data_IF_196045170490
#
_entry.id   IF_196045170490
#
_cell.length_a   1.000
_cell.length_b   1.000
_cell.length_c   1.000
_cell.angle_alpha   90.00
_cell.angle_beta   90.00
_cell.angle_gamma   90.00
#
_symmetry.space_group_name_H-M   'P 1'
#
loop_
_entity.id
_entity.type
_entity.pdbx_description
1 polymer ?
#
# COMPACT_ATOMS: atom_id res chain seq x y z
N UNK A 1 7.96 -19.97 -6.21
CA UNK A 1 8.97 -19.50 -5.39
C UNK A 1 9.15 -19.17 -4.19
N UNK A 2 10.43 -19.39 -3.47
CA UNK A 2 10.55 -19.11 -1.99
C UNK A 2 10.82 -17.46 -1.92
N UNK A 3 9.62 -16.79 -0.79
CA UNK A 3 10.06 -15.36 -0.50
C UNK A 3 9.86 -15.19 0.74
N UNK A 4 10.04 -14.21 1.25
CA UNK A 4 9.61 -13.92 3.30
C UNK A 4 9.41 -12.35 3.27
N UNK A 5 9.49 -11.50 2.02
CA UNK A 5 8.66 -10.22 2.39
C UNK A 5 8.26 -9.93 1.10
N UNK A 6 7.01 -9.21 1.31
CA UNK A 6 6.66 -8.15 0.44
C UNK A 6 6.22 -6.69 0.79
N UNK A 7 6.98 -6.00 -0.48
CA UNK A 7 6.84 -4.76 -0.42
C UNK A 7 5.88 -3.83 -1.15
N UNK A 8 5.66 -3.03 -0.72
CA UNK A 8 4.22 -2.27 -1.85
C UNK A 8 4.39 -0.84 -1.61
N UNK A 9 4.62 0.19 -3.00
CA UNK A 9 4.70 1.12 -2.77
C UNK A 9 3.33 1.66 -3.35
N UNK A 10 2.60 2.88 -2.66
CA UNK A 10 1.56 2.99 -3.07
C UNK A 10 1.43 4.64 -3.45
N UNK A 11 0.35 4.85 -4.13
CA UNK A 11 0.28 6.56 -4.54
C UNK A 11 -0.09 7.31 -3.11
N UNK A 12 1.07 8.18 -2.76
CA UNK A 12 0.70 9.01 -1.84
C UNK A 12 0.54 10.84 -2.27
N UNK A 13 -0.08 10.57 -3.44
CA UNK A 13 0.04 12.21 -4.42
C UNK A 13 1.13 12.09 -4.66
N UNK A 14 2.05 11.37 -5.51
CA UNK A 14 3.04 12.00 -6.40
C UNK A 14 2.69 12.63 -7.72
N UNK A 15 1.54 12.97 -8.17
CA UNK A 15 1.00 14.29 -9.10
C UNK A 15 0.93 15.43 -8.22
N UNK A 16 0.75 15.56 -6.57
CA UNK A 16 1.05 17.00 -5.84
C UNK A 16 1.95 17.71 -5.97
N UNK A 17 2.27 18.79 -5.87
CA UNK A 17 3.08 19.50 -5.38
C UNK A 17 3.62 19.54 -3.72
N UNK A 18 4.24 18.94 -3.02
CA UNK A 18 4.12 19.06 -1.85
C UNK A 18 5.27 19.55 -1.13
N UNK A 19 5.11 21.01 -0.67
CA UNK A 19 6.49 21.66 0.35
C UNK A 19 6.13 21.89 1.75
N UNK A 20 7.17 22.13 2.43
CA UNK A 20 6.91 23.12 3.51
C UNK A 20 7.26 24.54 3.19
N UNK A 21 6.11 25.41 3.38
CA UNK A 21 6.10 26.44 3.34
C UNK A 21 5.31 27.33 4.39
N UNK A 22 5.72 28.41 4.41
CA UNK A 22 4.46 29.57 5.51
C UNK A 22 3.74 30.19 4.65
N UNK A 23 4.10 30.44 3.21
CA UNK A 23 3.47 31.12 2.74
C UNK A 23 1.77 30.72 1.99
N UNK A 24 0.99 30.93 2.11
CA UNK A 24 -0.09 30.96 1.94
C UNK A 24 -0.47 30.38 0.72
N UNK A 25 0.10 31.01 -0.34
CA UNK A 25 -0.40 30.49 -1.45
C UNK A 25 0.44 29.42 -2.36
N UNK A 26 1.59 29.46 -1.51
CA UNK A 26 2.50 27.92 -1.64
C UNK A 26 1.26 26.89 -0.98
N UNK A 27 0.86 26.95 0.10
CA UNK A 27 0.67 25.77 0.94
C UNK A 27 -1.48 25.66 0.46
N UNK A 28 -2.33 26.72 -0.37
CA UNK A 28 -3.19 26.37 -0.52
C UNK A 28 -3.81 25.15 -1.46
N UNK A 29 -3.01 24.34 -1.90
CA UNK A 29 -3.56 23.07 -2.53
C UNK A 29 -3.00 21.97 -1.87
N UNK A 30 -2.45 22.14 -0.47
CA UNK A 30 -1.72 20.89 0.58
C UNK A 30 -2.89 20.65 0.86
N UNK A 31 -3.26 19.43 0.91
CA UNK A 31 -3.91 18.12 1.65
C UNK A 31 -3.16 18.24 2.96
N UNK A 32 -3.34 18.66 4.01
CA UNK A 32 -3.43 18.41 5.03
C UNK A 32 -3.79 17.39 6.05
N UNK A 33 -3.01 15.74 5.43
CA UNK A 33 -4.14 14.66 5.57
C UNK A 33 -3.37 13.49 4.86
N UNK A 34 -3.67 12.88 5.10
CA UNK A 34 -3.46 11.42 4.46
C UNK A 34 -3.83 11.70 3.05
N UNK A 35 -3.13 11.30 1.85
CA UNK A 35 -3.96 11.77 0.45
C UNK A 35 -4.64 10.54 -0.16
N UNK A 36 -5.46 10.97 -0.23
CA UNK A 36 -7.25 10.44 -1.01
C UNK A 36 -6.64 9.19 -1.81
N UNK A 37 -6.13 9.72 -2.67
CA UNK A 37 -5.31 8.52 -3.60
C UNK A 37 -4.63 7.00 -2.82
N UNK A 38 -4.53 7.78 -1.82
CA UNK A 38 -3.47 6.17 -0.53
C UNK A 38 -4.62 5.22 -0.41
N UNK A 39 -4.37 3.83 -0.58
CA UNK A 39 -4.68 2.93 -0.21
C UNK A 39 -4.79 2.41 1.65
N UNK A 40 -5.84 3.07 2.18
CA UNK A 40 -5.63 3.08 3.68
C UNK A 40 -6.25 1.85 4.00
N UNK A 41 -7.19 0.71 3.77
CA UNK A 41 -7.33 -0.17 4.34
C UNK A 41 -6.94 -1.76 3.41
N UNK A 42 -6.32 -2.64 3.57
CA UNK A 42 -5.73 -3.77 2.77
C UNK A 42 -5.59 -4.85 3.40
N UNK A 43 -6.11 -6.01 2.52
CA UNK A 43 -5.26 -7.76 3.04
C UNK A 43 -4.58 -8.03 2.21
N UNK A 44 -3.34 -9.00 2.72
CA UNK A 44 -2.47 -9.46 1.61
C UNK A 44 -2.68 -10.85 1.98
N UNK A 45 -2.54 -11.71 1.33
CA UNK A 45 -2.91 -12.95 1.13
C UNK A 45 -2.37 -13.96 0.19
N UNK A 46 -1.24 -15.13 1.02
CA UNK A 46 -1.05 -15.93 -0.36
C UNK A 46 -1.70 -17.36 -0.49
N UNK A 47 -1.20 -17.62 -1.95
CA UNK A 47 -1.51 -19.10 -2.08
C UNK A 47 -0.80 -20.08 -2.16
N UNK A 48 -0.49 -21.21 -1.06
CA UNK A 48 0.53 -22.03 -1.40
C UNK A 48 0.28 -22.96 -2.66
N UNK A 49 1.67 -23.64 -2.87
CA UNK A 49 1.58 -24.60 -3.83
C UNK A 49 0.67 -25.48 -3.87
N UNK A 50 -0.03 -26.26 -3.12
CA UNK A 50 -1.41 -26.92 -2.28
C UNK A 50 -2.70 -26.52 -2.70
N UNK A 51 -2.49 -25.26 -2.95
CA UNK A 51 -4.03 -24.83 -3.26
C UNK A 51 -4.33 -23.60 -2.00
N UNK A 52 -4.14 -23.75 -0.64
CA UNK A 52 -4.42 -23.25 0.19
C UNK A 52 -4.35 -21.62 0.69
N UNK A 53 -4.78 -21.19 1.19
CA UNK A 53 -4.92 -19.68 1.16
C UNK A 53 -5.01 -19.05 2.69
N UNK A 54 -3.58 -18.57 2.69
CA UNK A 54 -3.76 -17.81 4.21
C UNK A 54 -3.10 -16.51 3.96
N UNK A 55 -3.77 -15.36 5.41
CA UNK A 55 -3.61 -14.32 5.56
C UNK A 55 -2.30 -14.04 5.79
N UNK A 56 -1.43 -12.81 5.64
CA UNK A 56 -0.20 -12.39 5.87
C UNK A 56 -0.43 -10.89 6.88
N UNK A 57 -1.12 -10.16 6.04
CA UNK A 57 -1.86 -8.83 7.04
C UNK A 57 -2.68 -8.44 6.33
N UNK A 58 -3.24 -7.92 7.75
CA UNK A 58 -4.55 -6.93 7.47
C UNK A 58 -4.26 -5.69 8.07
N UNK A 59 -4.58 -4.60 7.26
CA UNK A 59 -3.85 -3.61 7.82
C UNK A 59 -5.16 -2.13 7.23
N UNK A 60 -5.26 -1.42 8.32
CA UNK A 60 -6.07 -0.17 8.20
C UNK A 60 -5.39 1.20 8.71
N UNK A 61 -6.09 1.90 7.97
CA UNK A 61 -5.34 3.65 8.02
C UNK A 61 -4.46 3.38 7.31
N UNK A 62 -3.90 3.11 6.72
CA UNK A 62 -2.32 3.19 5.51
C UNK A 62 -2.49 4.89 5.50
N UNK A 63 -1.52 5.60 5.90
CA UNK A 63 -0.85 6.81 5.22
C UNK A 63 0.58 6.38 4.73
N UNK A 64 1.26 5.34 5.04
CA UNK A 64 2.69 5.40 4.00
C UNK A 64 2.70 5.13 2.76
N UNK A 65 3.59 5.71 2.24
CA UNK A 65 3.87 5.22 0.79
C UNK A 65 4.60 4.13 0.74
N UNK A 66 5.14 4.02 1.74
CA UNK A 66 6.67 2.48 1.70
C UNK A 66 5.93 1.32 2.56
N UNK A 67 5.30 0.32 2.41
CA UNK A 67 4.64 -1.11 3.48
C UNK A 67 5.69 -2.31 2.86
N UNK A 68 6.16 -2.79 4.02
CA UNK A 68 6.88 -3.92 3.90
C UNK A 68 6.33 -5.17 4.92
N UNK A 69 6.13 -6.14 4.83
CA UNK A 69 5.54 -7.52 5.38
C UNK A 69 6.25 -8.27 5.50
N UNK A 70 7.30 -8.69 6.47
CA UNK A 70 8.13 -9.92 6.65
C UNK A 70 6.97 -11.15 6.76
N UNK A 71 7.25 -12.19 6.51
CA UNK A 71 6.81 -13.27 7.09
C UNK A 71 7.82 -14.53 7.46
N UNK A 72 7.36 -15.42 7.59
CA UNK A 72 8.18 -17.21 7.97
C UNK A 72 8.37 -17.12 5.82
N UNK A 73 10.05 -17.43 5.75
CA UNK A 73 9.70 -17.83 4.04
C UNK A 73 9.46 -19.21 3.98
N UNK A 74 8.55 -18.94 2.83
CA UNK A 74 7.48 -19.81 2.71
C UNK A 74 7.49 -20.11 0.74
N UNK A 75 7.26 -21.02 0.15
CA UNK A 75 6.98 -21.39 -1.07
C UNK A 75 5.68 -20.73 -1.05
N UNK A 76 5.26 -20.03 -2.67
CA UNK A 76 4.32 -19.61 -2.62
C UNK A 76 3.99 -19.64 -4.16
N UNK A 77 2.51 -20.25 -4.89
CA UNK A 77 1.55 -19.83 -5.61
C UNK A 77 1.73 -18.82 -6.49
N UNK A 78 0.98 -18.25 -5.15
CA UNK A 78 0.75 -16.55 -5.57
C UNK A 78 -0.03 -15.64 -4.64
N UNK A 79 0.53 -14.62 -4.97
CA UNK A 79 0.24 -13.18 -4.03
C UNK A 79 -1.16 -12.65 -4.55
N UNK A 80 -2.18 -11.94 -3.24
CA UNK A 80 -2.98 -11.52 -3.78
C UNK A 80 -3.20 -10.00 -2.18
N UNK A 81 -3.54 -8.90 -3.05
CA UNK A 81 -3.80 -7.56 -2.39
C UNK A 81 -5.34 -7.65 -3.02
N UNK A 82 -6.27 -7.44 -1.62
CA UNK A 82 -7.37 -6.73 -1.46
C UNK A 82 -7.02 -6.21 -0.81
N UNK A 83 -7.91 -4.54 -1.73
CA UNK A 83 -8.31 -2.93 -1.16
C UNK A 83 -9.57 -3.03 -0.75
N UNK A 84 -9.58 -2.53 0.53
CA UNK A 84 -11.01 -2.41 0.58
C UNK A 84 -11.72 -1.23 0.79
N UNK A 85 -10.53 -0.24 1.06
CA UNK A 85 -10.70 1.13 1.11
C UNK A 85 -9.32 2.19 0.61
N UNK A 86 -9.68 3.50 0.15
CA UNK A 86 -8.89 4.15 0.47
C UNK A 86 -9.42 5.89 1.25
N UNK A 87 -8.05 6.81 1.37
CA UNK A 87 -8.76 7.52 2.28
C UNK A 87 -9.80 8.77 1.26
N UNK A 88 -10.05 8.19 0.34
CA UNK A 88 -11.26 9.32 -0.06
C UNK A 88 -11.62 9.16 -1.98
N UNK A 89 -10.07 8.49 -2.35
CA UNK A 89 -10.24 8.16 -3.79
C UNK A 89 -11.46 7.09 -4.53
N UNK A 90 -11.25 6.94 -5.49
CA UNK A 90 -12.48 5.71 -6.33
C UNK A 90 -11.51 4.89 -6.90
N UNK A 91 -10.52 5.60 -6.96
CA UNK A 91 -9.49 4.14 -7.83
C UNK A 91 -8.32 4.01 -6.45
N UNK A 92 -7.98 2.51 -7.21
CA UNK A 92 -6.93 1.60 -6.63
C UNK A 92 -5.69 2.30 -7.19
N UNK A 93 -4.80 2.91 -6.59
CA UNK A 93 -3.33 3.42 -7.16
C UNK A 93 -2.32 2.62 -6.12
N UNK A 94 -1.51 1.90 -6.94
CA UNK A 94 0.11 1.36 -6.66
C UNK A 94 0.52 1.22 -7.53
N UNK A 95 1.68 1.52 -7.35
CA UNK A 95 3.36 2.01 -8.02
C UNK A 95 3.54 0.41 -8.32
N UNK A 96 3.93 -0.48 -7.26
CA UNK A 96 4.94 -1.41 -7.15
C UNK A 96 4.04 -2.39 -6.10
N UNK A 97 4.68 -3.61 -6.09
CA UNK A 97 4.43 -5.24 -5.91
C UNK A 97 5.96 -5.84 -5.85
N UNK A 98 6.55 -5.70 -4.61
CA UNK A 98 7.95 -6.67 -4.66
C UNK A 98 7.80 -7.54 -4.03
N UNK A 99 8.47 -9.31 -3.90
CA UNK A 99 8.51 -9.74 -3.34
C UNK A 99 9.85 -10.51 -3.56
N UNK A 100 10.77 -10.40 -1.90
CA UNK A 100 11.86 -10.94 -1.78
C UNK A 100 11.85 -12.16 -0.89
#
# INVERSE_FOLDING_TARGET
VTISEIQITFDTGFHRQLTLSASDSASRNIIRGPQPETVSDYTLSIADPDGSRREIANVEGNYHRLRKHPFEASSIQSLRLHVNATHGSPHIRVFEIRCY
#
